data_IF_829702980217
#
_entry.id   IF_829702980217
#
_cell.length_a   1.000
_cell.length_b   1.000
_cell.length_c   1.000
_cell.angle_alpha   90.00
_cell.angle_beta   90.00
_cell.angle_gamma   90.00
#
_symmetry.space_group_name_H-M   'P 1'
#
loop_
_entity.id
_entity.type
_entity.pdbx_description
1 polymer ?
#
# COMPACT_ATOMS: atom_id res chain seq x y z
N UNK A 1 16.37 18.46 -7.71
CA UNK A 1 15.57 18.24 -7.70
C UNK A 1 15.25 17.55 -6.71
N UNK A 2 14.28 17.87 -6.40
CA UNK A 2 13.12 17.69 -4.92
C UNK A 2 11.62 17.07 -5.26
N UNK A 3 12.01 15.82 -4.97
CA UNK A 3 10.39 14.87 -5.70
C UNK A 3 9.79 14.54 -4.54
N UNK A 4 8.97 14.41 -3.92
CA UNK A 4 7.72 13.33 -2.84
C UNK A 4 6.57 12.54 -3.95
N UNK A 5 6.89 11.62 -3.36
CA UNK A 5 5.97 10.33 -3.48
C UNK A 5 5.01 10.34 -2.65
N UNK A 6 3.69 10.48 -2.69
CA UNK A 6 2.79 10.48 -1.79
C UNK A 6 1.33 9.24 -1.92
N UNK A 7 1.44 8.66 -1.27
CA UNK A 7 0.28 7.80 -1.28
C UNK A 7 -0.49 6.88 0.05
N UNK A 8 -1.08 5.78 -0.05
CA UNK A 8 -1.66 4.99 0.78
C UNK A 8 -0.46 3.99 0.82
N UNK A 9 -0.60 3.87 2.38
CA UNK A 9 0.40 2.79 2.94
C UNK A 9 -0.05 1.18 1.94
N UNK A 10 0.83 0.70 1.47
CA UNK A 10 0.28 -0.42 0.21
C UNK A 10 0.23 -0.11 -0.99
N UNK A 11 0.12 0.75 -1.13
CA UNK A 11 0.15 1.54 -3.01
C UNK A 11 1.44 0.97 -3.83
N UNK A 12 2.40 0.85 -2.95
CA UNK A 12 3.47 0.44 -3.61
C UNK A 12 4.76 1.72 -3.53
N UNK A 13 4.28 3.14 -2.59
CA UNK A 13 5.58 4.34 -2.51
C UNK A 13 6.62 3.75 -2.44
N UNK A 14 7.31 3.20 -1.28
CA UNK A 14 8.61 2.20 -1.47
C UNK A 14 9.26 1.72 -2.73
N UNK A 15 8.57 1.14 -3.54
CA UNK A 15 9.10 0.96 -4.64
C UNK A 15 9.48 1.68 -5.76
N UNK A 16 8.56 2.97 -5.92
CA UNK A 16 8.54 3.78 -6.23
C UNK A 16 9.49 5.20 -5.86
N UNK A 17 9.93 4.83 -4.61
CA UNK A 17 10.84 5.52 -4.09
C UNK A 17 12.18 5.52 -4.82
N UNK A 18 12.59 4.52 -4.74
CA UNK A 18 13.86 3.59 -5.30
C UNK A 18 13.94 3.84 -6.50
N UNK A 19 12.61 3.18 -7.24
CA UNK A 19 12.86 3.54 -8.22
C UNK A 19 13.46 5.15 -9.12
N UNK A 20 13.03 5.58 -8.45
CA UNK A 20 13.13 7.15 -8.58
C UNK A 20 14.29 7.94 -8.24
N UNK A 21 14.96 6.80 -7.01
CA UNK A 21 16.42 7.09 -6.50
C UNK A 21 17.68 6.68 -6.88
N UNK A 22 17.01 5.46 -8.19
CA UNK A 22 18.06 4.78 -8.69
C UNK A 22 18.18 5.57 -9.77
N UNK A 23 17.42 6.77 -10.40
CA UNK A 23 17.74 7.93 -11.55
C UNK A 23 17.98 8.73 -11.46
N UNK A 24 18.24 9.21 -9.75
CA UNK A 24 18.49 10.77 -9.31
C UNK A 24 20.49 10.48 -9.45
N UNK A 25 20.74 11.59 -9.22
CA UNK A 25 22.72 12.13 -8.58
C UNK A 25 22.42 10.99 -7.42
N UNK A 26 23.81 10.63 -7.42
CA UNK A 26 24.38 9.56 -6.02
C UNK A 26 24.18 10.73 -4.69
N UNK A 27 24.35 11.71 -4.91
CA UNK A 27 24.36 12.30 -3.36
C UNK A 27 22.72 12.65 -3.62
N UNK A 28 22.09 12.39 -4.10
CA UNK A 28 20.47 12.33 -3.76
C UNK A 28 20.20 11.80 -2.08
N UNK A 29 19.48 12.85 -1.38
CA UNK A 29 19.23 11.76 0.19
C UNK A 29 17.81 11.31 -0.25
N UNK A 30 17.40 10.89 0.72
CA UNK A 30 16.27 9.88 0.51
C UNK A 30 15.62 10.28 2.43
N UNK A 31 14.09 11.04 2.16
CA UNK A 31 13.72 11.17 2.77
C UNK A 31 12.18 10.11 3.41
N UNK A 32 12.65 9.33 4.53
CA UNK A 32 11.69 7.98 4.65
C UNK A 32 10.49 8.08 5.25
N UNK A 33 9.20 8.69 5.09
CA UNK A 33 7.68 8.74 5.95
C UNK A 33 8.19 9.39 6.83
N UNK A 34 8.42 10.45 7.10
CA UNK A 34 8.47 11.70 7.87
C UNK A 34 6.98 11.87 8.61
N UNK A 35 7.09 11.99 9.84
CA UNK A 35 5.21 12.44 10.24
C UNK A 35 5.39 13.80 11.32
N UNK A 36 6.38 14.42 10.61
CA UNK A 36 6.67 15.77 11.01
C UNK A 36 6.62 16.80 9.85
N UNK A 37 7.11 18.46 9.80
CA UNK A 37 7.85 18.88 8.86
C UNK A 37 9.35 18.57 9.35
N UNK A 38 9.37 18.55 8.22
CA UNK A 38 11.23 18.63 7.87
C UNK A 38 11.73 19.43 6.48
N UNK A 39 12.56 20.82 7.34
CA UNK A 39 13.04 21.27 6.06
C UNK A 39 13.71 20.73 5.24
N UNK A 40 13.53 21.00 3.71
CA UNK A 40 15.01 20.34 2.96
C UNK A 40 16.62 21.41 2.62
N UNK A 41 17.47 20.70 3.08
CA UNK A 41 18.59 21.72 2.78
C UNK A 41 19.05 21.32 1.69
N UNK A 42 19.24 19.78 1.26
CA UNK A 42 19.56 19.11 0.08
C UNK A 42 18.97 19.70 -0.76
N UNK A 43 19.37 19.95 -2.49
CA UNK A 43 18.66 20.40 -3.27
C UNK A 43 18.53 18.59 -4.34
N UNK A 44 18.74 18.17 -3.81
CA UNK A 44 18.32 16.72 -4.53
C UNK A 44 17.52 15.75 -3.53
N UNK A 45 16.61 15.99 -3.13
CA UNK A 45 15.37 15.04 -2.57
C UNK A 45 14.51 13.91 -2.78
N UNK A 46 14.83 12.70 -2.69
CA UNK A 46 13.40 11.81 -3.02
C UNK A 46 12.77 11.68 -1.46
N UNK A 47 11.53 12.06 -1.85
CA UNK A 47 11.01 11.56 -0.02
C UNK A 47 9.94 10.56 -0.31
N UNK A 48 9.25 10.02 0.64
CA UNK A 48 8.12 9.06 0.37
C UNK A 48 7.35 9.35 1.78
N UNK A 49 5.86 10.34 1.55
CA UNK A 49 5.07 10.47 2.44
C UNK A 49 4.12 9.32 2.21
N UNK A 50 3.26 8.70 3.57
CA UNK A 50 2.26 8.05 3.49
C UNK A 50 0.55 8.78 3.80
N UNK A 51 -0.09 9.14 3.13
CA UNK A 51 -1.34 9.80 3.59
C UNK A 51 -2.04 9.35 4.71
N UNK A 52 -1.75 9.08 6.04
CA UNK A 52 -2.23 8.37 6.76
C UNK A 52 -3.27 9.57 8.53
N UNK A 53 -4.57 9.57 8.67
CA UNK A 53 -5.28 10.21 8.94
C UNK A 53 -4.55 10.49 10.31
N UNK A 54 -4.04 9.80 10.76
CA UNK A 54 -3.15 9.73 12.27
C UNK A 54 -1.89 10.77 12.59
N UNK A 55 -1.41 10.83 11.32
CA UNK A 55 -0.22 11.45 10.98
C UNK A 55 -0.53 12.27 9.89
N UNK A 56 -1.12 13.21 10.18
CA UNK A 56 -1.41 14.80 8.87
C UNK A 56 -0.08 15.17 8.98
N UNK A 57 0.14 15.94 7.67
CA UNK A 57 1.30 16.15 7.25
C UNK A 57 0.51 17.65 6.17
N UNK A 58 1.22 19.03 6.82
CA UNK A 58 0.67 20.19 6.46
C UNK A 58 1.10 20.29 5.12
N UNK A 59 0.22 21.55 4.23
CA UNK A 59 0.29 21.57 2.79
C UNK A 59 1.76 21.97 2.54
N UNK A 60 2.12 22.71 3.41
CA UNK A 60 3.80 23.61 3.58
C UNK A 60 4.62 22.73 3.48
N UNK A 61 4.49 21.29 3.71
CA UNK A 61 5.63 20.41 3.70
C UNK A 61 5.78 20.19 2.24
N UNK A 62 4.55 19.59 1.67
CA UNK A 62 4.77 19.37 0.15
C UNK A 62 5.00 20.29 -0.67
N UNK A 63 4.99 21.34 -0.49
CA UNK A 63 5.36 22.80 -1.28
C UNK A 63 6.87 23.17 -1.13
N UNK A 64 7.42 22.91 -0.44
CA UNK A 64 8.98 22.66 -0.92
C UNK A 64 9.49 21.80 -1.66
N UNK A 65 8.58 20.79 -2.22
CA UNK A 65 9.27 19.80 -3.38
C UNK A 65 8.85 20.53 -4.43
N UNK A 66 9.75 20.24 -5.68
CA UNK A 66 9.66 21.20 -6.86
C UNK A 66 8.63 19.95 -7.91
N UNK A 67 8.31 18.44 -7.25
CA UNK A 67 7.60 17.86 -7.83
C UNK A 67 6.72 16.39 -7.16
N UNK A 68 5.45 16.78 -7.54
CA UNK A 68 4.64 15.92 -6.54
C UNK A 68 4.28 14.91 -7.66
N UNK A 69 4.51 13.43 -6.85
CA UNK A 69 3.97 12.24 -7.28
C UNK A 69 2.99 11.90 -6.71
N UNK A 70 1.77 11.56 -6.95
CA UNK A 70 0.83 10.84 -6.65
C UNK A 70 0.38 9.37 -6.79
N UNK A 71 1.06 8.38 -6.14
CA UNK A 71 0.79 7.24 -6.13
C UNK A 71 -0.03 6.56 -5.67
N UNK A 72 -1.55 6.42 -6.45
CA UNK A 72 -2.77 5.62 -6.91
C UNK A 72 -2.30 3.70 -7.35
N UNK A 73 -3.18 3.26 -6.50
CA UNK A 73 -3.45 1.78 -6.80
C UNK A 73 -4.71 1.25 -7.11
N UNK A 74 -5.41 0.61 -7.90
CA UNK A 74 -6.52 -0.41 -7.77
C UNK A 74 -7.01 -0.90 -6.06
N UNK A 75 -8.23 0.22 -5.93
CA UNK A 75 -8.53 -0.07 -4.35
C UNK A 75 -8.99 -1.87 -3.77
N UNK A 76 -8.87 -2.32 -4.91
CA UNK A 76 -9.61 -4.08 -4.67
C UNK A 76 -7.89 -4.85 -3.98
N UNK A 77 -7.24 -4.41 -5.01
CA UNK A 77 -5.64 -5.11 -4.38
C UNK A 77 -5.20 -4.40 -3.54
N UNK A 78 -5.31 -3.06 -3.10
CA UNK A 78 -5.30 -2.30 -1.89
C UNK A 78 -5.64 -3.41 -0.38
N UNK A 79 -6.80 -3.18 -0.46
CA UNK A 79 -7.38 -4.25 0.15
C UNK A 79 -7.17 -5.19 0.77
N UNK A 80 -6.75 -6.22 -0.12
CA UNK A 80 -5.68 -7.56 0.26
C UNK A 80 -4.33 -7.03 0.73
N UNK A 81 -4.11 -6.28 0.18
CA UNK A 81 -2.42 -5.87 0.85
C UNK A 81 -2.49 -5.61 2.11
N UNK A 82 -3.48 -4.78 2.62
CA UNK A 82 -3.69 -4.18 3.50
C UNK A 82 -4.02 -4.90 5.04
N UNK A 83 -5.26 -5.73 4.52
CA UNK A 83 -5.20 -6.74 5.30
C UNK A 83 -4.53 -7.71 5.66
N UNK A 84 -3.81 -7.86 5.01
CA UNK A 84 -2.35 -9.49 5.53
C UNK A 84 -1.34 -8.85 6.53
N UNK A 85 -0.92 -7.11 5.02
CA UNK A 85 0.31 -6.45 6.46
C UNK A 85 0.00 -6.08 7.41
N UNK A 86 -1.48 -5.81 7.94
CA UNK A 86 -1.55 -5.32 9.53
C UNK A 86 -1.12 -6.12 10.58
N UNK A 87 -0.86 -7.42 10.21
CA UNK A 87 -0.14 -7.98 11.47
C UNK A 87 0.79 -7.63 11.97
N UNK A 88 1.60 -7.06 11.06
CA UNK A 88 2.83 -6.54 11.31
C UNK A 88 3.25 -5.42 12.47
N UNK A 89 1.81 -4.53 12.29
CA UNK A 89 1.46 -3.29 13.42
C UNK A 89 0.84 -3.35 14.66
N UNK A 90 0.23 -5.52 15.19
CA UNK A 90 -0.95 -5.76 15.79
C UNK A 90 -0.22 -6.49 17.05
N UNK A 91 0.50 -5.25 17.80
CA UNK A 91 1.06 -5.53 19.32
C UNK A 91 0.27 -6.09 19.76
N UNK A 92 -1.35 -6.00 19.98
CA UNK A 92 -2.18 -7.39 20.66
C UNK A 92 -2.21 -8.33 20.28
N UNK A 93 -1.72 -8.98 18.81
CA UNK A 93 -1.32 -10.04 18.31
C UNK A 93 -0.13 -11.08 18.48
N UNK A 94 0.81 -10.12 18.35
CA UNK A 94 2.16 -10.72 18.74
C UNK A 94 2.44 -11.32 19.98
N UNK A 95 1.78 -11.27 21.12
CA UNK A 95 1.89 -11.50 22.57
C UNK A 95 1.01 -13.23 22.54
N UNK A 96 0.79 -13.12 21.16
CA UNK A 96 -0.63 -14.56 21.94
C UNK A 96 -0.43 -15.37 20.52
N UNK A 97 0.22 -16.18 20.65
CA UNK A 97 0.53 -17.46 19.46
C UNK A 97 -1.32 -18.31 19.08
N UNK A 98 -2.07 -18.39 19.82
CA UNK A 98 -3.32 -18.59 19.53
C UNK A 98 -3.92 -17.67 18.82
N UNK A 99 -4.10 -16.41 19.34
CA UNK A 99 -4.54 -15.63 18.03
C UNK A 99 -4.01 -15.79 17.03
N UNK A 100 -2.64 -15.64 16.33
CA UNK A 100 -1.90 -15.41 14.90
C UNK A 100 -2.59 -16.80 14.28
N UNK A 101 -2.66 -17.95 15.05
CA UNK A 101 -2.91 -19.22 14.78
C UNK A 101 -4.14 -19.13 14.00
N UNK A 102 -5.11 -19.05 14.98
CA UNK A 102 -6.77 -18.36 14.50
C UNK A 102 -6.76 -17.83 13.37
N UNK A 103 -6.07 -16.69 13.10
CA UNK A 103 -6.28 -15.47 12.08
C UNK A 103 -5.79 -16.18 10.33
N UNK A 104 -4.55 -17.14 10.73
CA UNK A 104 -3.50 -17.94 9.80
C UNK A 104 -4.80 -18.84 9.61
N UNK A 105 -5.58 -20.10 10.06
CA UNK A 105 -6.36 -21.18 9.83
C UNK A 105 -7.54 -20.11 9.01
N UNK A 106 -7.94 -19.09 9.38
CA UNK A 106 -9.08 -18.51 8.64
C UNK A 106 -8.27 -17.95 6.66
N UNK A 107 -7.39 -17.82 6.97
CA UNK A 107 -6.50 -17.18 5.37
C UNK A 107 -6.08 -18.31 4.84
N UNK A 108 -5.43 -20.03 5.71
CA UNK A 108 -5.41 -21.59 4.84
C UNK A 108 -7.19 -21.64 4.60
N UNK A 109 -8.04 -21.35 5.25
CA UNK A 109 -9.51 -21.27 4.44
C UNK A 109 -9.69 -21.09 3.51
N UNK A 110 -9.44 -19.74 3.07
CA UNK A 110 -9.31 -19.15 2.13
C UNK A 110 -8.50 -19.54 0.83
N UNK A 111 -7.07 -19.99 1.27
CA UNK A 111 -6.56 -20.35 0.45
C UNK A 111 -6.81 -21.36 -0.26
N UNK A 112 -7.62 -22.58 0.28
CA UNK A 112 -7.86 -23.86 -0.23
C UNK A 112 -9.20 -23.61 -0.45
N UNK A 113 -10.18 -22.58 -0.69
CA UNK A 113 -11.37 -22.62 -1.30
C UNK A 113 -11.18 -20.68 -1.32
N UNK A 114 -10.95 -20.01 -2.47
CA UNK A 114 -10.83 -18.85 -2.17
C UNK A 114 -12.28 -18.10 -2.12
N UNK A 115 -13.44 -18.87 -2.75
CA UNK A 115 -14.79 -18.87 -2.59
C UNK A 115 -15.28 -18.56 -1.00
N UNK A 116 -14.74 -19.06 -0.29
CA UNK A 116 -15.50 -19.66 0.98
C UNK A 116 -15.49 -18.49 2.21
N UNK A 117 -14.51 -17.24 1.99
CA UNK A 117 -14.42 -16.81 2.77
C UNK A 117 -14.40 -15.15 2.41
N UNK A 118 -14.89 -14.21 2.90
CA UNK A 118 -14.95 -12.83 2.04
C UNK A 118 -14.27 -12.29 3.39
N UNK A 119 -13.51 -10.90 2.52
CA UNK A 119 -12.89 -9.95 2.98
C UNK A 119 -13.08 -9.80 4.34
N UNK A 120 -14.66 -9.11 4.56
CA UNK A 120 -15.32 -8.78 5.75
C UNK A 120 -15.21 -9.56 6.68
N UNK A 121 -15.22 -10.66 6.75
CA UNK A 121 -14.82 -11.97 7.59
C UNK A 121 -13.34 -12.13 8.11
N UNK A 122 -12.40 -11.89 7.32
CA UNK A 122 -10.91 -11.78 7.40
C UNK A 122 -11.09 -10.60 8.33
N UNK A 123 -11.43 -9.30 8.16
CA UNK A 123 -11.42 -8.28 8.70
C UNK A 123 -11.81 -7.76 10.23
N UNK A 124 -13.49 -8.64 10.09
CA UNK A 124 -14.08 -8.93 11.57
C UNK A 124 -13.09 -9.92 12.62
N UNK A 125 -12.99 -10.88 11.97
CA UNK A 125 -11.52 -11.60 13.07
C UNK A 125 -10.80 -11.10 13.34
N UNK A 126 -9.49 -10.65 12.37
CA UNK A 126 -8.53 -9.43 12.83
C UNK A 126 -9.13 -8.75 14.02
N UNK A 127 -10.01 -7.63 13.72
CA UNK A 127 -10.06 -6.87 14.75
C UNK A 127 -10.97 -7.38 16.31
N UNK A 128 -11.61 -8.61 16.05
CA UNK A 128 -11.76 -8.98 17.43
C UNK A 128 -10.93 -9.87 18.32
N UNK A 129 -9.37 -10.01 17.83
CA UNK A 129 -8.37 -10.91 17.98
C UNK A 129 -7.27 -9.31 18.60
N UNK A 130 -7.36 -8.19 17.28
CA UNK A 130 -6.19 -7.48 17.49
C UNK A 130 -6.70 -6.52 18.84
N UNK A 131 -7.81 -6.26 19.25
CA UNK A 131 -8.59 -5.19 19.94
C UNK A 131 -8.87 -3.86 19.21
N UNK A 132 -8.45 -3.89 18.08
CA UNK A 132 -8.66 -2.85 17.37
C UNK A 132 -9.55 -2.24 16.52
N UNK A 133 -10.51 -1.61 17.13
CA UNK A 133 -11.42 -1.40 15.99
C UNK A 133 -11.39 -0.14 15.02
N UNK A 134 -10.06 0.14 15.27
CA UNK A 134 -9.59 1.44 13.84
C UNK A 134 -9.68 1.05 12.47
N UNK A 135 -10.01 -0.29 11.68
CA UNK A 135 -9.94 -0.56 10.70
C UNK A 135 -11.06 -1.29 9.82
N UNK A 136 -12.39 -0.25 10.40
CA UNK A 136 -13.73 -0.57 9.60
C UNK A 136 -13.37 0.09 7.99
N UNK A 137 -14.34 -0.30 7.26
CA UNK A 137 -14.79 -0.21 5.85
C UNK A 137 -14.77 1.70 5.79
N UNK A 138 -15.50 1.94 6.93
CA UNK A 138 -15.42 3.32 6.70
C UNK A 138 -14.09 4.50 6.88
N UNK A 139 -13.19 3.34 7.62
CA UNK A 139 -11.54 4.00 7.87
C UNK A 139 -11.26 3.75 6.78
N UNK A 140 -11.31 2.72 5.71
CA UNK A 140 -10.86 2.93 4.25
C UNK A 140 -11.62 3.86 3.63
N UNK A 141 -13.02 4.23 3.37
CA UNK A 141 -13.53 5.20 2.88
C UNK A 141 -12.67 6.42 3.27
N UNK A 142 -12.21 7.06 4.17
CA UNK A 142 -11.80 7.68 4.99
C UNK A 142 -10.53 8.44 4.01
N UNK A 143 -9.51 7.35 4.15
CA UNK A 143 -8.50 7.10 3.74
C UNK A 143 -8.38 7.70 2.10
N UNK A 144 -9.41 6.40 1.28
CA UNK A 144 -9.38 6.49 -0.15
C UNK A 144 -10.11 8.41 -0.13
N UNK A 145 -10.64 9.00 0.31
CA UNK A 145 -10.96 10.67 0.46
C UNK A 145 -10.13 11.58 0.66
N UNK A 146 -9.08 11.16 1.98
CA UNK A 146 -7.80 11.29 1.99
C UNK A 146 -7.19 12.15 0.73
N UNK A 147 -6.58 10.75 -0.06
CA UNK A 147 -6.16 10.78 -1.32
C UNK A 147 -6.99 11.99 -2.46
N UNK A 148 -8.36 11.80 -2.54
CA UNK A 148 -9.21 12.05 -3.38
C UNK A 148 -8.88 14.47 -2.68
N UNK A 149 -8.85 13.98 -1.42
CA UNK A 149 -8.81 15.76 -1.12
C UNK A 149 -6.79 16.26 -1.39
N UNK A 150 -6.12 15.35 -1.42
CA UNK A 150 -4.95 15.47 -1.44
C UNK A 150 -4.67 15.96 -3.08
N UNK A 151 -5.02 14.99 -3.89
CA UNK A 151 -5.46 15.41 -5.26
C UNK A 151 -5.77 16.72 -5.41
N UNK A 152 -6.71 16.94 -4.43
CA UNK A 152 -7.61 18.37 -4.94
C UNK A 152 -6.59 19.97 -4.59
N UNK A 153 -5.81 19.33 -3.42
CA UNK A 153 -4.80 20.46 -2.92
C UNK A 153 -3.61 20.78 -3.67
N UNK A 154 -3.08 19.47 -4.65
CA UNK A 154 -2.15 19.74 -5.35
C UNK A 154 -2.71 19.17 -6.59
N UNK A 155 -3.48 19.84 -7.86
CA UNK A 155 -3.85 19.55 -8.92
C UNK A 155 -2.81 19.24 -10.32
N UNK A 156 -1.75 19.57 -10.00
CA UNK A 156 -0.70 19.99 -10.88
C UNK A 156 0.53 18.55 -10.27
N UNK A 157 0.00 17.22 -9.11
CA UNK A 157 0.74 16.43 -9.40
C UNK A 157 0.63 15.24 -10.43
N UNK A 158 1.41 14.38 -10.23
CA UNK A 158 1.46 13.23 -11.89
C UNK A 158 0.65 12.15 -10.38
N UNK A 159 -0.51 12.14 -11.46
CA UNK A 159 -0.91 10.51 -10.66
C UNK A 159 -0.41 9.29 -11.92
N UNK A 160 0.42 8.62 -11.31
CA UNK A 160 1.04 7.55 -10.94
C UNK A 160 0.43 6.27 -10.79
N UNK A 161 0.02 5.26 -11.69
CA UNK A 161 -0.95 4.13 -10.90
C UNK A 161 0.48 2.83 -10.73
N UNK A 162 0.24 2.28 -9.77
CA UNK A 162 1.07 1.33 -9.10
C UNK A 162 0.91 -0.10 -10.33
N UNK A 163 0.16 -0.47 -10.81
CA UNK A 163 -0.06 -0.95 -12.30
C UNK A 163 0.61 -0.79 -13.26
N UNK A 164 1.10 0.68 -13.63
CA UNK A 164 2.38 1.11 -14.34
C UNK A 164 3.63 0.65 -14.06
N UNK A 165 3.48 0.62 -12.99
CA UNK A 165 5.23 0.72 -12.24
C UNK A 165 5.81 -1.14 -12.06
N UNK A 166 4.39 -1.45 -11.92
CA UNK A 166 4.31 -3.58 -11.69
C UNK A 166 4.53 -3.96 -13.21
N UNK A 167 4.12 -3.25 -14.22
CA UNK A 167 4.44 -3.47 -15.49
C UNK A 167 5.35 -2.83 -16.66
N UNK A 168 6.59 -2.18 -15.36
CA UNK A 168 7.85 -1.14 -15.98
C UNK A 168 7.59 -0.30 -16.97
N UNK A 169 6.49 0.03 -16.63
CA UNK A 169 6.32 1.54 -17.53
C UNK A 169 6.25 2.75 -16.70
N UNK A 170 7.84 3.07 -17.03
CA UNK A 170 8.11 3.74 -16.01
C UNK A 170 8.56 5.60 -16.95
N UNK A 171 8.13 5.45 -18.12
CA UNK A 171 8.35 6.69 -19.13
C UNK A 171 7.32 7.88 -18.53
N UNK A 172 6.13 7.69 -17.87
CA UNK A 172 5.31 8.64 -17.21
C UNK A 172 5.86 9.79 -16.21
N UNK A 173 6.60 9.00 -15.69
CA UNK A 173 7.38 9.80 -14.53
C UNK A 173 8.37 9.80 -14.37
N UNK A 174 9.08 9.47 -15.52
CA UNK A 174 10.55 10.16 -15.88
C UNK A 174 10.58 11.27 -16.80
N UNK A 175 9.43 11.37 -17.48
CA UNK A 175 9.59 12.36 -18.30
C UNK A 175 9.07 13.25 -17.38
N UNK A 176 7.71 12.99 -16.87
CA UNK A 176 7.09 14.43 -15.52
C UNK A 176 8.75 14.96 -14.94
N UNK A 177 9.66 13.76 -14.02
CA UNK A 177 10.80 14.64 -13.76
C UNK A 177 11.62 14.81 -14.08
N UNK A 178 12.04 14.44 -15.54
CA UNK A 178 13.02 14.50 -16.37
C UNK A 178 14.21 13.83 -16.11
N UNK A 179 14.05 12.61 -15.76
CA UNK A 179 14.96 11.68 -15.37
C UNK A 179 14.64 10.60 -16.40
N UNK A 180 15.95 9.65 -16.87
CA UNK A 180 16.09 8.46 -17.42
C UNK A 180 15.39 7.42 -17.03
N UNK A 181 14.62 6.90 -18.10
CA UNK A 181 13.41 5.58 -17.47
C UNK A 181 14.00 4.70 -17.18
N UNK A 182 15.09 4.60 -18.22
CA UNK A 182 15.88 3.19 -18.09
C UNK A 182 16.63 3.24 -16.63
N UNK A 183 17.29 4.35 -16.03
CA UNK A 183 17.68 3.80 -14.64
C UNK A 183 16.86 4.41 -13.67
N UNK A 184 15.83 4.12 -13.89
CA UNK A 184 14.50 3.81 -12.89
C UNK A 184 14.47 2.25 -12.58
N UNK A 185 15.21 2.10 -10.68
CA UNK A 185 15.06 0.53 -10.75
C UNK A 185 14.54 0.22 -9.21
N UNK A 186 13.27 -0.61 -9.57
CA UNK A 186 12.13 -0.54 -8.53
C UNK A 186 12.88 -1.78 -6.97
N UNK A 187 14.07 -1.54 -7.02
CA UNK A 187 14.58 -2.85 -6.12
C UNK A 187 14.89 -1.91 -4.77
N UNK A 188 13.84 -2.61 -3.75
CA UNK A 188 13.66 -1.89 -2.42
C UNK A 188 15.05 -2.50 -1.35
N UNK A 189 15.56 -2.21 -0.37
CA UNK A 189 16.50 -2.42 0.33
C UNK A 189 16.08 -3.54 1.17
N UNK A 190 17.10 -4.63 1.46
CA UNK A 190 16.64 -5.65 2.18
C UNK A 190 15.81 -5.84 3.82
N UNK A 191 16.29 -4.78 4.52
CA UNK A 191 15.63 -4.19 5.54
C UNK A 191 14.15 -3.60 5.74
N UNK A 192 13.55 -3.89 4.31
CA UNK A 192 12.46 -3.37 3.81
C UNK A 192 11.61 -4.56 2.98
N UNK A 193 11.93 -5.75 3.16
CA UNK A 193 11.96 -7.03 2.30
C UNK A 193 10.56 -7.30 2.94
N UNK A 194 9.87 -6.77 3.72
CA UNK A 194 8.62 -6.93 4.53
C UNK A 194 7.36 -6.41 3.30
N UNK A 195 7.80 -5.25 2.96
CA UNK A 195 6.78 -4.40 2.45
C UNK A 195 6.29 -5.27 0.71
N UNK A 196 7.42 -6.59 0.44
CA UNK A 196 7.13 -7.09 -0.77
C UNK A 196 6.33 -8.21 -0.62
N UNK A 197 4.92 -8.14 -1.17
CA UNK A 197 4.45 -9.80 -1.08
C UNK A 197 4.43 -10.15 -2.61
N UNK A 198 3.33 -9.58 -3.37
CA UNK A 198 3.50 -10.27 -4.97
C UNK A 198 4.40 -9.58 -6.02
N UNK A 199 4.44 -8.52 -6.21
CA UNK A 199 4.63 -7.30 -7.03
C UNK A 199 3.54 -7.51 -8.34
N UNK A 200 2.58 -8.01 -8.05
CA UNK A 200 1.24 -7.92 -9.36
C UNK A 200 0.32 -7.55 -8.90
N UNK A 201 -0.42 -7.01 -10.04
CA UNK A 201 -1.82 -6.33 -10.10
C UNK A 201 -3.05 -6.89 -10.46
N UNK A 202 -4.74 -7.11 -9.97
CA UNK A 202 -5.30 -7.49 -10.74
C UNK A 202 -5.21 -8.90 -9.67
N UNK A 203 -4.74 -9.12 -8.92
CA UNK A 203 -4.60 -10.52 -7.81
C UNK A 203 -5.94 -10.40 -6.93
N UNK A 204 -6.66 -9.59 -7.14
CA UNK A 204 -8.06 -9.04 -6.58
C UNK A 204 -8.98 -9.94 -6.93
N UNK A 205 -8.97 -9.99 -7.90
CA UNK A 205 -9.66 -11.89 -8.66
C UNK A 205 -9.88 -12.94 -8.41
N UNK A 206 -8.47 -13.14 -7.69
CA UNK A 206 -8.34 -14.16 -7.05
C UNK A 206 -8.66 -14.90 -5.91
N UNK A 207 -8.98 -13.15 -4.96
CA UNK A 207 -9.57 -13.07 -3.79
C UNK A 207 -10.74 -13.01 -3.00
N UNK A 208 -11.18 -11.89 -4.25
CA UNK A 208 -12.90 -11.80 -3.93
C UNK A 208 -13.89 -12.59 -4.13
N UNK A 209 -14.83 -12.91 -3.44
CA UNK A 209 -15.92 -13.56 -3.59
C UNK A 209 -17.13 -12.84 -4.24
N UNK A 210 -18.17 -13.51 -4.60
CA UNK A 210 -19.66 -12.53 -4.66
C UNK A 210 -19.56 -11.57 -3.59
N UNK A 211 -19.90 -11.94 -2.40
CA UNK A 211 -20.39 -11.31 -1.28
C UNK A 211 -18.86 -9.91 -1.10
N UNK A 212 -17.58 -10.37 -1.21
CA UNK A 212 -17.15 -8.97 -1.52
C UNK A 212 -17.33 -7.96 -2.70
N UNK A 213 -17.82 -8.40 -3.93
CA UNK A 213 -17.94 -8.06 -5.22
C UNK A 213 -19.43 -6.87 -5.02
N UNK A 214 -20.46 -7.62 -4.07
CA UNK A 214 -21.72 -6.75 -3.69
C UNK A 214 -21.39 -5.64 -2.54
N UNK A 215 -20.51 -6.06 -1.60
CA UNK A 215 -19.87 -5.41 -0.34
C UNK A 215 -19.36 -4.08 -1.02
N UNK A 216 -18.12 -4.25 -1.54
CA UNK A 216 -17.01 -2.92 -2.20
C UNK A 216 -17.15 -2.32 -3.06
N UNK A 217 -18.06 -3.32 -3.93
CA UNK A 217 -18.12 -2.09 -5.19
C UNK A 217 -19.04 -0.77 -5.13
N UNK A 218 -19.99 -0.55 -4.37
CA UNK A 218 -20.55 0.63 -4.19
C UNK A 218 -19.01 1.75 -3.17
N UNK A 219 -18.95 1.27 -2.37
CA UNK A 219 -17.84 1.85 -1.52
C UNK A 219 -16.56 2.22 -2.63
N UNK A 220 -16.19 1.61 -3.10
CA UNK A 220 -14.96 1.57 -4.01
C UNK A 220 -15.21 2.36 -5.14
N UNK A 221 -16.35 2.74 -5.49
CA UNK A 221 -16.87 3.02 -6.94
C UNK A 221 -16.56 4.82 -7.30
N UNK A 222 -16.97 5.83 -6.34
CA UNK A 222 -16.38 7.13 -6.32
C UNK A 222 -14.36 7.20 -6.66
N UNK A 223 -13.89 6.23 -6.11
CA UNK A 223 -12.48 6.53 -5.83
C UNK A 223 -12.00 5.65 -7.24
N UNK A 224 -12.69 4.67 -7.69
CA UNK A 224 -11.96 4.09 -8.74
C UNK A 224 -12.27 5.02 -10.26
N UNK A 225 -13.61 5.75 -10.12
CA UNK A 225 -14.24 6.66 -11.37
C UNK A 225 -13.07 7.52 -11.29
N UNK A 226 -12.49 8.22 -9.85
CA UNK A 226 -11.64 9.27 -9.73
C UNK A 226 -10.61 9.31 -10.73
N UNK A 227 -10.20 7.88 -10.64
CA UNK A 227 -8.48 7.17 -11.50
C UNK A 227 -8.73 6.93 -12.25
N UNK A 228 -9.55 6.30 -13.05
CA UNK A 228 -9.98 5.51 -14.45
C UNK A 228 -9.44 3.96 -14.17
N UNK A 229 -9.76 3.30 -13.05
CA UNK A 229 -10.44 2.13 -12.68
C UNK A 229 -11.43 1.70 -13.17
N UNK A 230 -10.98 0.41 -14.25
CA UNK A 230 -12.45 0.19 -14.93
C UNK A 230 -13.25 -0.69 -13.57
N UNK A 231 -14.61 -0.88 -13.80
CA UNK A 231 -15.78 -0.91 -13.02
C UNK A 231 -16.25 -2.43 -13.55
N UNK A 232 -14.92 -3.18 -13.69
CA UNK A 232 -14.90 -4.80 -14.33
C UNK A 232 -14.30 -5.69 -12.88
N UNK A 233 -15.87 -6.11 -12.39
CA UNK A 233 -16.11 -6.77 -11.31
C UNK A 233 -15.47 -8.09 -11.73
N UNK A 234 -15.48 -8.85 -12.70
CA UNK A 234 -15.07 -10.00 -12.76
C UNK A 234 -14.27 -10.91 -12.23
N UNK A 235 -14.62 -12.17 -11.14
CA UNK A 235 -13.54 -13.27 -10.29
C UNK A 235 -13.08 -13.66 -11.51
N UNK A 236 -11.75 -14.67 -11.20
CA UNK A 236 -11.42 -15.22 -12.20
C UNK A 236 -12.34 -16.97 -11.80
N UNK A 237 -12.40 -17.83 -12.99
CA UNK A 237 -13.10 -18.92 -12.82
C UNK A 237 -12.53 -19.94 -12.38
N UNK A 238 -11.32 -20.17 -11.94
CA UNK A 238 -10.12 -20.68 -10.74
C UNK A 238 -9.59 -19.76 -10.25
N UNK A 239 -10.09 -19.17 -9.00
CA UNK A 239 -9.17 -18.62 -8.61
C UNK A 239 -7.75 -19.40 -7.77
N UNK A 240 -7.16 -18.71 -7.29
CA UNK A 240 -6.04 -19.54 -6.42
C UNK A 240 -5.29 -18.21 -6.10
N UNK A 241 -4.96 -18.86 -4.52
CA UNK A 241 -4.21 -17.98 -3.69
C UNK A 241 -2.91 -18.44 -3.38
N UNK A 242 -1.85 -17.65 -3.19
CA UNK A 242 -1.19 -18.90 -3.10
C UNK A 242 -0.21 -18.44 -1.94
N UNK A 243 -0.21 -19.64 -1.28
CA UNK A 243 0.12 -18.88 0.39
C UNK A 243 1.91 -17.93 0.59
N UNK A 244 2.45 -18.48 -0.28
CA UNK A 244 3.62 -17.34 -0.01
C UNK A 244 3.01 -15.55 -0.20
N UNK A 245 2.17 -15.43 -0.29
CA UNK A 245 1.24 -14.04 -0.89
C UNK A 245 0.07 -14.22 0.01
N UNK A 246 -0.27 -14.89 1.38
CA UNK A 246 -1.05 -15.16 1.71
C UNK A 246 -0.58 -15.27 3.59
N UNK A 247 -0.67 -16.27 3.91
CA UNK A 247 -0.75 -17.28 5.41
C UNK A 247 0.70 -17.30 5.30
N UNK A 248 1.41 -17.62 4.89
CA UNK A 248 3.21 -17.92 5.15
C UNK A 248 3.31 -16.27 4.99
N UNK A 249 3.26 -15.32 3.79
CA UNK A 249 3.64 -14.10 4.25
C UNK A 249 3.08 -13.47 5.30
N UNK A 250 1.98 -13.67 6.02
CA UNK A 250 1.62 -13.07 7.26
C UNK A 250 2.57 -13.86 8.45
N UNK A 251 2.59 -15.33 8.12
CA UNK A 251 3.87 -15.66 9.39
C UNK A 251 5.24 -15.12 9.10
N UNK A 252 5.31 -14.91 7.83
CA UNK A 252 6.49 -14.02 8.04
C UNK A 252 6.41 -12.78 8.74
N UNK A 253 5.73 -11.94 8.66
CA UNK A 253 5.83 -10.49 8.92
C UNK A 253 5.50 -10.79 10.47
N UNK A 254 4.62 -11.61 11.19
CA UNK A 254 4.79 -12.13 12.54
C UNK A 254 6.40 -12.53 13.34
N UNK A 255 7.26 -13.24 12.59
CA UNK A 255 8.01 -13.57 13.31
C UNK A 255 9.06 -12.66 13.15
N UNK A 256 9.49 -11.90 11.76
CA UNK A 256 9.90 -10.72 11.91
C UNK A 256 9.73 -9.68 12.77
N UNK A 257 8.69 -9.75 13.21
CA UNK A 257 8.17 -8.46 14.28
C UNK A 257 8.28 -8.82 15.60
N UNK A 258 8.31 -10.37 15.72
CA UNK A 258 8.42 -10.94 17.35
C UNK A 258 9.83 -10.60 16.91
N UNK A 259 11.29 -11.07 16.12
CA UNK A 259 12.47 -11.16 16.54
C UNK A 259 13.19 -9.65 16.29
N UNK A 260 12.12 -8.47 16.14
CA UNK A 260 12.73 -6.91 16.00
C UNK A 260 11.62 -6.45 17.26
N UNK A 261 11.88 -6.62 18.08
CA UNK A 261 10.81 -5.75 19.37
C UNK A 261 10.77 -4.51 19.65
N UNK A 262 11.98 -3.38 18.85
CA UNK A 262 12.26 -2.64 19.28
C UNK A 262 12.20 -1.41 17.65
N UNK A 263 11.67 -1.84 16.66
CA UNK A 263 10.88 -0.92 15.89
C UNK A 263 9.94 -0.47 15.90
N UNK A 264 9.59 1.15 16.55
CA UNK A 264 8.26 1.25 15.80
C UNK A 264 7.85 1.19 14.60
N UNK A 265 6.92 0.44 14.05
CA UNK A 265 6.44 0.80 12.86
C UNK A 265 4.82 1.74 13.05
N UNK A 266 5.30 2.84 13.02
CA UNK A 266 3.81 3.36 12.99
C UNK A 266 3.74 3.60 11.42
#
# INVERSE_FOLDING_TARGET
MRVVIVGLGKSGTTALLYAIRGAMPVDAQVLFEPHAYVALESPHVAAKVLLHPNFPMDDAFFRQFDRVVLLVRDPRDLLISKALYRIYGARGMHGDPAKVDRFVELLRAKEADPGSVPITRINALFESLAGLAFRTDDALVRLMNGVVAFHRAFPECLVYKYESMVAARFEPVAQYLSLPAEAMNPQVPDSLRRVVRSRRAGNWRDWFCPEDVEHYRPLLSGYMERYDYPDDWLLNPEPRIRPEECSEYVLRLDRERRSSPGTSAG
#
